data_IF_494599235994
#
_entry.id   IF_494599235994
#
_cell.length_a   1.000
_cell.length_b   1.000
_cell.length_c   1.000
_cell.angle_alpha   90.00
_cell.angle_beta   90.00
_cell.angle_gamma   90.00
#
_symmetry.space_group_name_H-M   'P 1'
#
loop_
_entity.id
_entity.type
_entity.pdbx_description
1 polymer ?
#
# COMPACT_ATOMS: atom_id res chain seq x y z
N UNK A 1 6.93 -5.11 14.79
CA UNK A 1 6.71 -5.29 13.18
C UNK A 1 6.22 -3.83 12.56
N UNK A 2 6.72 -3.19 11.40
CA UNK A 2 6.27 -1.68 10.88
C UNK A 2 5.73 -1.96 9.74
N UNK A 3 5.60 -0.06 9.13
CA UNK A 3 4.76 -0.38 7.91
C UNK A 3 5.03 -0.63 6.52
N UNK A 4 4.16 -1.20 5.81
CA UNK A 4 4.73 -1.87 4.60
C UNK A 4 3.49 -1.60 3.52
N UNK A 5 4.16 -0.59 2.68
CA UNK A 5 3.30 -1.23 1.20
C UNK A 5 3.26 -1.83 0.57
N UNK A 6 1.77 -2.33 0.43
CA UNK A 6 1.68 -3.86 -0.68
C UNK A 6 1.16 -2.73 -1.70
N UNK A 7 1.69 -3.28 -2.98
CA UNK A 7 1.50 -2.86 -4.66
C UNK A 7 1.42 -3.99 -5.29
N UNK A 8 -0.17 -3.87 -6.06
CA UNK A 8 -0.60 -5.02 -6.13
C UNK A 8 -0.92 -4.31 -7.63
N UNK A 9 -0.80 -4.98 -9.16
CA UNK A 9 -1.08 -4.62 -10.92
C UNK A 9 -1.46 -5.64 -11.39
N UNK A 10 -2.40 -5.50 -12.26
CA UNK A 10 -3.07 -5.94 -12.62
C UNK A 10 -3.14 -5.22 -14.55
N UNK A 11 -3.90 -6.28 -15.46
CA UNK A 11 -3.32 -6.05 -16.71
C UNK A 11 -4.85 -4.88 -16.85
N UNK A 12 -5.01 -3.79 -17.17
CA UNK A 12 -6.04 -3.03 -17.38
C UNK A 12 -7.17 -3.62 -18.80
N UNK A 13 -6.74 -4.17 -19.82
CA UNK A 13 -7.65 -5.28 -20.49
C UNK A 13 -8.13 -6.41 -20.18
N UNK A 14 -7.39 -7.63 -20.08
CA UNK A 14 -7.50 -8.81 -18.97
C UNK A 14 -7.88 -8.89 -17.80
N UNK A 15 -7.95 -8.04 -16.77
CA UNK A 15 -7.86 -7.87 -15.46
C UNK A 15 -6.71 -8.87 -14.48
N UNK A 16 -6.13 -9.12 -15.44
CA UNK A 16 -5.14 -10.32 -14.93
C UNK A 16 -4.47 -9.82 -14.12
N UNK A 17 -4.00 -10.56 -12.92
CA UNK A 17 -3.18 -10.29 -11.98
C UNK A 17 -1.98 -10.32 -12.62
N UNK A 18 -0.81 -9.17 -12.50
CA UNK A 18 1.14 -8.68 -13.82
C UNK A 18 1.81 -8.82 -12.06
N UNK A 19 1.53 -8.75 -11.10
CA UNK A 19 2.77 -8.57 -10.16
C UNK A 19 2.11 -7.93 -8.28
N UNK A 20 3.03 -8.34 -7.52
CA UNK A 20 2.95 -7.77 -6.27
C UNK A 20 4.24 -7.50 -5.95
N UNK A 21 4.62 -6.21 -4.73
CA UNK A 21 5.82 -5.99 -4.68
C UNK A 21 5.41 -4.84 -3.04
N UNK A 22 6.68 -5.62 -2.30
CA UNK A 22 5.92 -5.07 -1.03
C UNK A 22 7.37 -3.98 -1.22
N UNK A 23 6.99 -2.87 -0.22
CA UNK A 23 8.67 -1.40 0.24
C UNK A 23 8.96 -2.25 0.88
N UNK A 24 10.29 -1.95 1.24
CA UNK A 24 11.15 -1.39 2.69
C UNK A 24 10.48 -1.12 3.88
N UNK A 25 10.27 -1.50 5.11
CA UNK A 25 9.99 -1.55 6.34
C UNK A 25 9.94 0.19 6.71
N UNK A 26 8.79 0.60 6.91
CA UNK A 26 9.20 2.09 7.02
C UNK A 26 8.92 2.67 8.67
N UNK A 27 8.53 1.12 9.30
CA UNK A 27 8.70 1.08 10.98
C UNK A 27 7.57 1.68 11.40
N UNK A 28 7.30 2.86 12.66
CA UNK A 28 5.88 3.82 12.57
C UNK A 28 5.96 5.01 11.86
N UNK A 29 7.03 5.50 10.58
CA UNK A 29 6.82 6.59 9.97
C UNK A 29 5.94 6.04 9.15
N UNK A 30 4.55 7.23 8.95
CA UNK A 30 3.34 7.12 8.50
C UNK A 30 3.39 8.16 7.13
N UNK A 31 4.56 8.78 7.23
CA UNK A 31 4.40 9.94 6.33
C UNK A 31 4.39 10.03 4.85
N UNK A 32 4.87 8.74 4.59
CA UNK A 32 4.19 8.35 2.76
C UNK A 32 2.55 8.41 2.49
N UNK A 33 1.93 7.76 3.91
CA UNK A 33 0.17 7.67 3.24
C UNK A 33 -0.11 8.93 3.61
N UNK A 34 0.45 9.51 4.79
CA UNK A 34 -0.26 11.47 4.61
C UNK A 34 -0.19 12.00 3.51
N UNK A 35 1.42 11.89 3.11
CA UNK A 35 1.72 12.57 1.82
C UNK A 35 0.75 12.23 0.53
N UNK A 36 0.32 10.94 0.63
CA UNK A 36 -1.18 10.82 -0.38
C UNK A 36 -2.37 11.33 -0.12
N UNK A 37 -2.36 12.15 0.94
CA UNK A 37 -3.50 12.22 1.76
C UNK A 37 -4.88 11.56 1.97
N UNK A 38 -4.16 10.38 2.71
CA UNK A 38 -5.12 9.40 3.04
C UNK A 38 -4.57 9.38 4.60
N UNK A 39 -6.09 9.29 5.76
CA UNK A 39 -6.17 9.31 6.88
C UNK A 39 -5.04 8.11 7.80
N UNK A 40 -3.84 8.43 8.22
CA UNK A 40 -3.50 6.91 8.93
C UNK A 40 -4.98 6.05 9.40
N UNK A 41 -5.72 6.66 10.48
CA UNK A 41 -6.53 6.18 11.07
C UNK A 41 -8.17 6.03 10.03
N UNK A 42 -8.48 4.41 10.52
CA UNK A 42 -8.76 3.53 9.75
C UNK A 42 -8.58 3.19 8.23
N UNK A 43 -7.57 3.76 7.65
CA UNK A 43 -6.83 2.79 6.71
C UNK A 43 -5.19 1.99 6.51
N UNK A 44 -4.93 1.81 8.05
CA UNK A 44 -4.07 0.62 8.12
C UNK A 44 -4.63 -0.74 8.38
N UNK A 45 -4.31 -1.63 7.55
CA UNK A 45 -4.86 -3.01 7.07
C UNK A 45 -6.06 -3.12 7.23
N UNK A 46 -6.78 -2.19 6.55
CA UNK A 46 -8.62 -1.79 6.07
C UNK A 46 -8.47 -1.84 4.90
N UNK A 47 -8.26 -3.01 4.02
CA UNK A 47 -8.36 -3.16 2.51
C UNK A 47 -7.68 -2.98 1.56
N UNK A 48 -7.99 -2.56 0.09
CA UNK A 48 -7.40 -2.60 -0.60
C UNK A 48 -8.02 -1.80 -1.74
#
# INVERSE_FOLDING_TARGET
MGLKLNLTWFDKKTEEFKGEEYSKDFGDDGSVIESLGMPLKDNINNGF
#
